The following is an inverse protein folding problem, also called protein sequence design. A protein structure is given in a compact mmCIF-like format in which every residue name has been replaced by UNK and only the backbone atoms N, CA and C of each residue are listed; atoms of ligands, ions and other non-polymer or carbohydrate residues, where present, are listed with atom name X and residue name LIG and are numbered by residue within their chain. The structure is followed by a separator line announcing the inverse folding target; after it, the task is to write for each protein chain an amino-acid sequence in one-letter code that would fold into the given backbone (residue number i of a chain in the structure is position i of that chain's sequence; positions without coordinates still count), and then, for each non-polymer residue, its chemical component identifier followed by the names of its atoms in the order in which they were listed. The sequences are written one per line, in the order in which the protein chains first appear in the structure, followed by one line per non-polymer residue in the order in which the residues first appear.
data_IF_044656747704
#
_entry.id   IF_044656747704
#
_cell.length_a   1.000
_cell.length_b   1.000
_cell.length_c   1.000
_cell.angle_alpha   90.00
_cell.angle_beta   90.00
_cell.angle_gamma   90.00
#
_symmetry.space_group_name_H-M   'P 1'
#
loop_
_entity.id
_entity.type
_entity.pdbx_description
1 polymer ?
#
# COMPACT_ATOMS: atom_id res chain seq x y z
N UNK A 1 12.78 2.22 29.37
CA UNK A 1 14.65 2.70 29.31
C UNK A 1 14.91 3.86 28.97
N UNK A 2 16.12 4.32 29.54
CA UNK A 2 15.68 6.48 30.24
C UNK A 2 15.59 7.11 28.83
N UNK A 3 15.15 8.05 28.91
CA UNK A 3 14.89 9.22 27.83
C UNK A 3 16.13 9.64 26.77
N UNK A 4 16.93 9.95 27.47
CA UNK A 4 18.60 10.09 26.85
C UNK A 4 19.12 8.80 25.84
N UNK A 5 18.87 7.99 26.71
CA UNK A 5 19.68 7.16 25.30
C UNK A 5 18.24 6.09 24.42
N UNK A 6 17.10 6.88 24.59
CA UNK A 6 16.19 6.32 23.73
C UNK A 6 16.39 7.89 22.41
N UNK A 7 16.64 8.66 23.18
CA UNK A 7 16.98 10.18 22.23
C UNK A 7 18.09 9.91 21.15
N UNK A 8 19.46 8.97 21.99
CA UNK A 8 20.37 9.13 21.24
C UNK A 8 19.97 7.93 20.10
N UNK A 9 19.24 7.00 20.39
CA UNK A 9 18.93 5.62 19.59
C UNK A 9 18.09 6.03 18.32
N UNK A 10 17.22 7.15 18.34
CA UNK A 10 16.82 7.48 17.55
C UNK A 10 17.51 8.63 17.23
N UNK A 11 18.34 9.57 17.17
CA UNK A 11 18.79 10.84 16.72
C UNK A 11 19.95 9.72 15.72
N UNK A 12 20.43 8.88 16.25
CA UNK A 12 21.62 7.89 15.25
C UNK A 12 21.22 7.25 14.24
N UNK A 13 19.38 6.21 14.46
CA UNK A 13 18.90 6.09 13.24
C UNK A 13 18.87 6.79 12.34
N UNK A 14 18.17 7.95 12.50
CA UNK A 14 18.02 8.97 12.11
C UNK A 14 18.85 9.93 10.84
N UNK A 15 19.87 10.39 11.38
CA UNK A 15 21.05 11.07 11.16
C UNK A 15 21.95 9.66 10.16
N UNK A 16 22.00 8.62 10.33
CA UNK A 16 22.36 7.28 9.45
C UNK A 16 21.73 7.22 8.44
N UNK A 17 20.70 7.19 8.45
CA UNK A 17 19.82 6.87 6.96
C UNK A 17 19.58 8.11 6.15
N UNK A 18 19.65 9.52 6.92
CA UNK A 18 19.70 11.15 5.91
C UNK A 18 20.18 11.11 4.32
N UNK A 19 21.19 10.28 4.04
CA UNK A 19 21.31 10.28 2.87
C UNK A 19 20.28 9.32 1.74
N UNK A 20 19.83 8.99 2.51
CA UNK A 20 18.50 8.11 1.81
C UNK A 20 17.23 8.41 2.02
N UNK A 21 16.60 8.37 3.21
CA UNK A 21 15.11 9.04 3.41
C UNK A 21 15.33 10.98 3.19
N UNK A 22 15.88 11.33 2.80
CA UNK A 22 15.82 13.44 2.35
C UNK A 22 15.53 13.41 0.61
N UNK A 23 15.99 11.91 0.34
CA UNK A 23 15.81 11.89 -0.94
C UNK A 23 14.14 11.45 -1.52
N UNK A 24 13.50 10.99 -0.54
CA UNK A 24 11.93 9.94 -0.29
C UNK A 24 11.27 11.38 -1.31
N UNK A 25 11.63 12.61 -0.72
CA UNK A 25 10.70 13.78 -1.22
C UNK A 25 10.25 13.93 -2.14
N UNK A 26 8.75 14.28 -2.44
CA UNK A 26 8.44 14.65 -4.00
C UNK A 26 7.94 15.88 -4.57
N UNK A 27 7.71 16.59 -5.03
CA UNK A 27 7.10 18.10 -5.11
C UNK A 27 5.33 17.45 -5.45
N UNK A 28 4.42 18.51 -4.88
CA UNK A 28 2.87 18.78 -5.08
C UNK A 28 2.65 18.16 -6.24
N UNK A 29 3.18 18.68 -7.66
CA UNK A 29 2.93 18.82 -9.47
C UNK A 29 3.20 17.69 -9.55
N UNK A 30 3.75 16.40 -8.92
CA UNK A 30 4.43 15.22 -9.33
C UNK A 30 2.89 14.04 -8.43
N UNK A 31 2.14 14.70 -8.20
CA UNK A 31 1.60 13.57 -6.68
C UNK A 31 0.35 13.01 -7.39
N UNK A 32 0.19 13.07 -8.78
CA UNK A 32 -0.83 12.02 -9.64
C UNK A 32 0.21 10.72 -9.74
N UNK A 33 1.36 11.02 -10.10
CA UNK A 33 2.53 9.56 -10.40
C UNK A 33 2.77 9.02 -8.77
N UNK A 34 2.76 9.61 -8.41
CA UNK A 34 3.25 9.56 -7.03
C UNK A 34 1.83 8.78 -5.88
N UNK A 35 0.59 9.15 -6.32
CA UNK A 35 -0.40 8.14 -6.33
C UNK A 35 -0.33 6.86 -6.82
N UNK A 36 -0.09 6.90 -7.88
CA UNK A 36 0.04 5.76 -9.15
C UNK A 36 1.61 4.74 -8.43
N UNK A 37 2.53 5.63 -7.90
CA UNK A 37 3.61 4.45 -6.98
C UNK A 37 3.74 3.82 -5.96
N UNK A 38 2.23 4.68 -5.10
CA UNK A 38 2.25 4.23 -3.55
C UNK A 38 1.03 4.11 -2.80
N UNK A 39 0.09 4.26 -3.61
CA UNK A 39 -1.41 3.71 -3.28
C UNK A 39 -1.33 1.87 -3.18
N UNK A 40 -0.50 1.49 -4.29
CA UNK A 40 -0.56 0.01 -4.24
C UNK A 40 0.78 -0.69 -3.62
N UNK A 41 1.95 0.01 -3.16
CA UNK A 41 2.60 -0.63 -2.35
C UNK A 41 2.42 -1.35 -1.11
N UNK A 42 2.03 -2.39 -1.13
CA UNK A 42 1.54 -3.10 -0.11
C UNK A 42 1.17 -4.66 -0.12
N UNK A 43 1.55 -4.61 0.72
CA UNK A 43 1.19 -6.60 1.40
C UNK A 43 2.36 -7.66 0.17
N UNK A 44 3.55 -7.04 0.20
CA UNK A 44 4.35 -7.66 -0.73
C UNK A 44 4.18 -7.20 -2.45
N UNK A 45 3.49 -6.53 -3.01
CA UNK A 45 3.39 -5.68 -4.09
C UNK A 45 4.21 -4.45 -3.96
N UNK A 46 5.61 -4.74 -4.84
CA UNK A 46 6.67 -3.56 -5.12
C UNK A 46 6.19 -2.61 -6.31
N UNK A 47 5.01 -1.66 -5.96
CA UNK A 47 4.35 -1.10 -6.92
C UNK A 47 5.27 0.07 -7.47
N UNK A 48 6.18 0.36 -6.48
CA UNK A 48 7.20 2.10 -6.90
C UNK A 48 8.27 1.36 -7.71
N UNK A 49 8.50 -0.08 -8.03
CA UNK A 49 8.87 -0.92 -9.10
C UNK A 49 8.11 -1.13 -10.39
N UNK A 50 6.75 -1.78 -10.07
CA UNK A 50 5.63 -1.57 -11.17
C UNK A 50 5.46 -0.87 -12.15
N UNK A 51 5.35 0.57 -11.80
CA UNK A 51 5.35 1.88 -12.42
C UNK A 51 6.28 2.22 -12.95
N UNK A 52 7.50 1.37 -13.20
CA UNK A 52 8.04 1.79 -14.32
C UNK A 52 8.14 0.80 -15.73
N UNK A 53 7.20 0.18 -15.28
CA UNK A 53 7.03 -1.03 -16.26
C UNK A 53 5.91 -0.15 -16.93
N UNK A 54 4.75 0.56 -16.40
CA UNK A 54 4.16 1.36 -16.63
C UNK A 54 4.52 2.29 -17.78
N UNK A 55 5.72 3.26 -17.37
CA UNK A 55 6.00 3.99 -17.77
C UNK A 55 7.21 3.86 -19.01
N UNK A 56 7.67 2.07 -19.10
CA UNK A 56 8.16 1.66 -19.88
C UNK A 56 7.08 1.45 -21.60
N UNK A 57 6.19 1.89 -20.78
CA UNK A 57 4.83 0.77 -22.23
C UNK A 57 3.98 2.23 -22.38
N UNK A 58 4.57 3.03 -21.76
CA UNK A 58 3.49 4.66 -22.03
C UNK A 58 2.23 4.57 -21.74
N UNK A 59 1.96 4.40 -20.34
CA UNK A 59 0.64 4.08 -19.92
C UNK A 59 1.08 4.80 -18.38
N UNK A 60 1.98 5.29 -18.10
CA UNK A 60 1.81 5.84 -16.60
C UNK A 60 0.93 6.88 -16.90
N UNK A 61 0.00 7.08 -16.20
CA UNK A 61 -1.16 8.19 -15.76
C UNK A 61 -2.53 7.74 -15.06
N UNK A 62 -2.97 8.52 -14.32
CA UNK A 62 -4.24 7.84 -14.30
C UNK A 62 -4.86 7.92 -15.07
N UNK A 63 -5.45 8.69 -16.56
CA UNK A 63 -6.20 8.54 -17.49
C UNK A 63 -6.03 6.93 -18.40
N UNK A 64 -4.66 6.85 -18.82
CA UNK A 64 -4.39 5.70 -19.21
C UNK A 64 -4.69 4.23 -18.83
N UNK A 65 -4.18 4.61 -17.47
CA UNK A 65 -4.45 3.29 -16.54
C UNK A 65 -5.59 2.85 -16.76
N UNK A 66 -6.56 4.50 -15.98
CA UNK A 66 -8.04 4.17 -15.86
C UNK A 66 -9.04 3.70 -17.07
N UNK A 67 -8.35 4.64 -18.49
CA UNK A 67 -9.13 4.29 -19.49
C UNK A 67 -9.07 2.43 -20.11
N UNK A 68 -8.45 1.84 -19.58
CA UNK A 68 -8.34 0.10 -19.78
C UNK A 68 -9.61 -0.48 -19.27
N UNK A 69 -10.65 0.24 -18.35
CA UNK A 69 -11.97 -0.37 -17.84
C UNK A 69 -12.97 0.37 -19.31
N UNK A 70 -12.60 1.46 -19.53
CA UNK A 70 -13.77 2.31 -20.28
C UNK A 70 -14.91 1.19 -21.00
N UNK A 71 -14.04 0.42 -21.59
CA UNK A 71 -14.96 -0.60 -22.84
C UNK A 71 -14.98 -1.67 -22.20
N UNK A 72 -14.71 -2.03 -20.86
CA UNK A 72 -14.93 -3.27 -20.00
C UNK A 72 -16.52 -3.34 -19.05
N UNK A 73 -16.88 -4.70 -19.39
CA UNK A 73 -18.34 -4.73 -18.61
C UNK A 73 -18.24 -5.40 -17.13
N UNK A 74 -17.06 -4.99 -16.53
CA UNK A 74 -16.44 -5.29 -15.15
C UNK A 74 -16.89 -4.68 -14.22
N UNK A 75 -17.44 -5.57 -13.29
CA UNK A 75 -18.01 -5.61 -11.89
C UNK A 75 -16.43 -4.44 -11.42
N UNK A 76 -17.06 -3.11 -10.26
CA UNK A 76 -15.53 -3.01 -9.57
C UNK A 76 -14.97 -4.50 -8.86
N UNK A 77 -15.93 -5.15 -8.61
CA UNK A 77 -15.44 -5.84 -7.42
C UNK A 77 -14.34 -6.81 -8.37
N UNK A 78 -13.07 -7.01 -7.21
CA UNK A 78 -11.96 -8.21 -7.66
C UNK A 78 -12.43 -9.35 -8.15
N UNK A 79 -12.65 -10.29 -8.75
CA UNK A 79 -12.75 -11.41 -9.02
C UNK A 79 -10.96 -12.59 -9.55
N UNK A 80 -11.44 -13.68 -8.75
CA UNK A 80 -9.86 -14.79 -9.23
C UNK A 80 -10.03 -14.86 -10.55
N UNK A 81 -11.41 -15.60 -10.85
CA UNK A 81 -11.27 -16.50 -12.16
C UNK A 81 -11.51 -15.58 -13.48
N UNK A 82 -11.48 -14.68 -13.14
CA UNK A 82 -11.85 -13.16 -14.71
C UNK A 82 -9.95 -12.53 -14.37
N UNK A 83 -9.54 -12.22 -13.04
CA UNK A 83 -8.54 -11.20 -13.21
C UNK A 83 -7.29 -11.84 -12.71
N UNK A 84 -6.90 -13.07 -11.46
CA UNK A 84 -6.46 -13.74 -11.06
C UNK A 84 -4.76 -14.19 -11.78
N UNK A 85 -4.55 -14.09 -12.77
CA UNK A 85 -3.32 -14.63 -13.74
C UNK A 85 -3.31 -13.98 -14.92
N UNK A 86 -2.20 -14.25 -15.39
CA UNK A 86 -2.16 -13.73 -17.16
C UNK A 86 -2.91 -14.98 -17.86
N UNK A 87 -3.23 -16.15 -17.31
CA UNK A 87 -3.95 -16.62 -18.34
C UNK A 87 -5.52 -16.69 -17.78
N UNK A 88 -5.83 -15.90 -17.28
CA UNK A 88 -7.55 -15.53 -17.12
C UNK A 88 -8.31 -14.57 -17.74
N UNK A 89 -9.18 -14.51 -17.88
CA UNK A 89 -10.24 -13.78 -19.25
C UNK A 89 -9.28 -12.51 -19.82
N UNK A 90 -9.37 -11.78 -18.21
CA UNK A 90 -9.08 -10.30 -18.63
C UNK A 90 -7.91 -10.11 -19.18
N UNK A 91 -6.87 -10.87 -18.87
CA UNK A 91 -5.50 -10.73 -19.07
C UNK A 91 -5.51 -11.24 -20.67
N UNK A 92 -5.97 -12.14 -21.05
CA UNK A 92 -5.94 -12.71 -22.37
C UNK A 92 -6.69 -11.48 -23.35
N UNK A 93 -7.81 -10.56 -22.49
CA UNK A 93 -8.43 -9.63 -23.35
C UNK A 93 -7.51 -8.68 -23.63
N UNK A 94 -6.56 -8.80 -22.52
CA UNK A 94 -5.74 -7.27 -22.86
C UNK A 94 -4.86 -7.51 -24.14
N UNK A 95 -3.86 -8.69 -23.57
CA UNK A 95 -2.98 -9.19 -24.69
C UNK A 95 -3.71 -9.35 -26.15
N UNK A 96 -4.53 -9.46 -26.21
CA UNK A 96 -5.66 -9.44 -27.66
C UNK A 96 -5.67 -7.93 -28.63
N UNK A 97 -5.88 -7.32 -27.61
CA UNK A 97 -6.03 -5.81 -27.21
C UNK A 97 -7.14 -5.18 -27.22
N UNK A 98 -8.04 -6.14 -26.74
CA UNK A 98 -9.45 -5.63 -26.85
C UNK A 98 -9.80 -4.49 -25.87
N UNK A 99 -8.94 -3.70 -24.91
CA UNK A 99 -9.02 -3.07 -24.13
C UNK A 99 -7.78 -1.91 -25.07
N UNK A 100 -7.32 -1.51 -26.00
CA UNK A 100 -6.99 -0.56 -26.84
C UNK A 100 -5.69 -0.53 -26.81
N UNK A 101 -4.41 0.35 -26.95
CA UNK A 101 -2.83 0.22 -26.61
C UNK A 101 -3.14 0.43 -25.38
N UNK A 102 -3.64 0.53 -24.72
CA UNK A 102 -3.27 0.57 -23.01
C UNK A 102 -3.59 -0.20 -22.49
N UNK A 103 -4.43 -0.77 -22.74
CA UNK A 103 -5.04 -2.57 -22.13
C UNK A 103 -3.97 -3.32 -22.82
N UNK A 104 -2.97 -3.45 -23.89
CA UNK A 104 -2.02 -4.15 -24.84
C UNK A 104 -0.53 -3.83 -23.91
N UNK A 105 -0.46 -2.79 -23.30
CA UNK A 105 0.90 -1.60 -22.83
C UNK A 105 0.71 -2.26 -21.03
N UNK A 106 -0.52 -3.03 -20.57
CA UNK A 106 -1.06 -2.80 -18.76
C UNK A 106 -0.47 -4.33 -18.87
N UNK A 107 -0.72 -5.41 -19.82
CA UNK A 107 -0.42 -6.52 -19.99
C UNK A 107 0.77 -7.01 -20.33
N UNK A 108 1.64 -6.15 -21.00
CA UNK A 108 2.99 -6.33 -21.59
C UNK A 108 3.88 -5.67 -19.86
N UNK A 109 3.21 -4.11 -19.49
CA UNK A 109 4.22 -4.04 -17.77
C UNK A 109 3.84 -5.08 -16.78
N UNK A 110 2.61 -6.11 -16.96
CA UNK A 110 2.11 -6.98 -15.91
C UNK A 110 3.30 -8.42 -15.95
N UNK A 111 3.57 -8.59 -17.40
CA UNK A 111 3.90 -10.03 -17.86
C UNK A 111 5.36 -9.36 -18.02
N UNK A 112 6.26 -7.97 -17.59
CA UNK A 112 7.56 -8.20 -17.59
C UNK A 112 8.08 -8.45 -16.15
N UNK A 113 7.21 -7.44 -15.56
CA UNK A 113 7.06 -7.43 -13.97
C UNK A 113 7.85 -8.57 -13.33
N UNK A 114 9.16 -8.75 -12.44
CA UNK A 114 9.87 -9.81 -12.37
C UNK A 114 9.50 -10.00 -10.70
N UNK A 115 8.98 -9.48 -9.92
CA UNK A 115 8.09 -9.18 -8.72
C UNK A 115 7.20 -10.30 -8.06
N UNK A 116 6.75 -10.54 -7.26
CA UNK A 116 5.68 -11.45 -6.44
C UNK A 116 4.97 -11.27 -6.97
N UNK A 117 4.25 -12.21 -7.73
CA UNK A 117 3.19 -11.98 -8.47
C UNK A 117 1.49 -13.27 -7.53
N UNK A 118 1.47 -13.28 -6.79
CA UNK A 118 0.86 -13.73 -5.39
C UNK A 118 -0.94 -12.85 -5.49
N UNK A 119 -1.46 -13.70 -4.58
CA UNK A 119 -2.99 -13.65 -5.07
C UNK A 119 -3.39 -11.28 -4.59
N UNK A 120 -1.99 -11.71 -3.70
CA UNK A 120 -2.40 -9.97 -3.41
C UNK A 120 -1.97 -8.61 -4.72
N UNK A 121 -0.91 -9.40 -5.35
CA UNK A 121 -0.86 -8.83 -5.86
C UNK A 121 -1.85 -8.55 -7.32
N UNK A 122 -2.40 -9.23 -7.93
CA UNK A 122 -3.75 -9.67 -8.65
C UNK A 122 -5.02 -8.57 -8.19
N UNK A 123 -5.06 -8.85 -7.16
CA UNK A 123 -5.93 -7.90 -6.41
C UNK A 123 -5.58 -6.57 -6.27
N UNK A 124 -4.51 -5.81 -5.84
CA UNK A 124 -3.94 -4.71 -6.06
C UNK A 124 -3.59 -3.96 -7.62
N UNK A 125 -3.62 -4.77 -8.39
CA UNK A 125 -3.75 -4.05 -10.27
C UNK A 125 -5.23 -4.13 -10.40
N UNK A 126 -6.20 -4.97 -9.92
CA UNK A 126 -7.20 -4.68 -10.44
C UNK A 126 -7.78 -3.34 -9.65
N UNK A 127 -7.73 -2.80 -8.06
CA UNK A 127 -8.06 -1.59 -7.29
C UNK A 127 -7.51 -0.67 -8.23
N UNK A 128 -6.18 -1.04 -8.75
CA UNK A 128 -5.53 0.81 -9.25
C UNK A 128 -6.22 0.89 -10.68
N UNK A 129 -6.77 -0.45 -11.21
CA UNK A 129 -7.45 0.16 -12.40
C UNK A 129 -8.54 0.37 -12.23
N UNK A 130 -9.69 0.30 -11.31
CA UNK A 130 -11.02 0.54 -11.00
C UNK A 130 -10.71 1.99 -10.42
N UNK A 131 -9.41 2.10 -9.30
CA UNK A 131 -9.98 3.38 -9.02
C UNK A 131 -8.88 4.80 -9.71
N UNK A 132 -8.37 4.10 -10.97
CA UNK A 132 -7.62 5.05 -11.79
C UNK A 132 -9.11 5.47 -13.07
N UNK A 133 -9.91 4.35 -13.06
CA UNK A 133 -10.98 4.60 -13.82
C UNK A 133 -12.28 5.56 -13.46
N UNK A 134 -12.25 5.21 -11.92
CA UNK A 134 -13.32 6.30 -10.79
C UNK A 134 -12.37 8.08 -10.96
N UNK A 135 -11.43 8.50 -10.91
CA UNK A 135 -10.10 9.40 -10.77
C UNK A 135 -10.83 9.91 -12.28
N UNK A 136 -10.89 9.08 -13.17
CA UNK A 136 -10.88 9.60 -14.88
C UNK A 136 -11.87 9.87 -14.88
N UNK A 137 -13.04 9.06 -14.56
CA UNK A 137 -14.33 9.84 -14.75
C UNK A 137 -15.02 10.68 -14.02
N UNK A 138 -14.16 10.91 -12.33
CA UNK A 138 -15.17 12.20 -11.73
C UNK A 138 -14.04 13.11 -11.27
N UNK A 139 -12.97 13.32 -11.48
CA UNK A 139 -11.63 13.84 -11.07
C UNK A 139 -10.87 14.77 -12.16
N UNK A 140 -10.58 13.99 -13.02
CA UNK A 140 -10.35 15.04 -14.43
C UNK A 140 -8.63 14.35 -14.23
N UNK A 141 -9.02 12.89 -14.65
CA UNK A 141 -8.13 12.09 -14.07
C UNK A 141 -6.84 12.51 -13.01
N UNK A 142 -7.32 12.87 -12.00
CA UNK A 142 -6.10 13.45 -10.85
C UNK A 142 -6.28 13.77 -9.54
N UNK A 143 -5.13 13.08 -8.95
CA UNK A 143 -5.54 12.64 -7.43
C UNK A 143 -5.25 13.97 -7.13
N UNK A 144 -4.39 14.90 -7.38
CA UNK A 144 -4.72 16.61 -6.77
C UNK A 144 -5.67 17.22 -6.89
N UNK A 145 -6.53 17.09 -7.96
CA UNK A 145 -7.40 17.62 -8.34
C UNK A 145 -9.03 16.78 -7.01
N UNK A 146 -9.08 15.36 -7.36
CA UNK A 146 -9.85 14.61 -6.26
C UNK A 146 -9.46 15.53 -4.82
N UNK A 147 -8.50 15.34 -4.35
CA UNK A 147 -8.11 16.00 -2.70
C UNK A 147 -9.00 17.16 -2.85
N UNK A 148 -8.35 18.09 -3.60
CA UNK A 148 -8.89 19.79 -3.86
C UNK A 148 -10.33 19.71 -3.95
N UNK A 149 -11.29 18.78 -4.59
CA UNK A 149 -13.17 18.89 -4.42
C UNK A 149 -13.03 18.47 -3.45
N UNK A 150 -12.67 17.36 -2.74
CA UNK A 150 -12.62 16.79 -1.21
C UNK A 150 -12.52 17.71 -0.31
N UNK A 151 -11.57 18.29 -0.03
CA UNK A 151 -11.54 19.55 0.98
C UNK A 151 -12.61 20.74 0.33
N UNK A 152 -12.91 20.73 -0.76
CA UNK A 152 -13.95 22.01 -1.40
C UNK A 152 -15.00 21.62 -0.40
N UNK A 153 -15.69 20.63 -0.73
CA UNK A 153 -16.78 19.96 -0.53
C UNK A 153 -17.31 19.53 1.41
N UNK A 154 -16.09 19.54 1.62
CA UNK A 154 -15.87 19.51 3.42
C UNK A 154 -15.88 21.18 3.92
N UNK A 155 -15.34 22.08 3.37
CA UNK A 155 -15.24 23.39 3.93
C UNK A 155 -16.61 23.78 3.64
N UNK A 156 -17.19 23.26 2.97
CA UNK A 156 -17.74 23.67 2.24
C UNK A 156 -18.12 25.50 1.26
N UNK A 157 -16.98 25.34 0.33
CA UNK A 157 -16.70 26.38 -0.48
C UNK A 157 -16.35 25.75 -2.14
N UNK A 158 -17.12 26.94 -3.15
CA UNK A 158 -17.38 26.31 -4.47
C UNK A 158 -15.76 25.82 -4.82
N UNK A 159 -14.52 26.35 -4.84
CA UNK A 159 -13.36 25.85 -5.28
C UNK A 159 -12.51 26.07 -4.19
N UNK A 160 -10.84 25.02 -3.92
CA UNK A 160 -9.48 25.46 -3.45
C UNK A 160 -8.86 25.29 -4.48
N UNK A 161 -7.57 25.79 -4.68
CA UNK A 161 -6.59 26.52 -5.26
C UNK A 161 -5.58 25.54 -4.62
N UNK A 162 -4.33 24.90 -5.69
CA UNK A 162 -2.99 24.28 -4.66
C UNK A 162 -2.45 25.52 -3.88
N UNK A 163 -2.43 26.71 -4.05
CA UNK A 163 -1.78 27.54 -3.06
C UNK A 163 -2.84 28.02 -1.90
N UNK A 164 -3.93 27.50 -1.90
CA UNK A 164 -5.16 27.72 -0.51
C UNK A 164 -4.57 25.95 0.32
N UNK A 165 -5.31 24.94 -0.45
CA UNK A 165 -5.02 23.66 -0.35
C UNK A 165 -3.44 23.24 0.63
N UNK A 166 -2.23 24.27 -0.34
CA UNK A 166 -1.13 23.74 0.76
C UNK A 166 -0.54 24.72 1.89
N UNK A 167 -1.41 25.61 2.11
CA UNK A 167 -1.26 26.68 3.37
C UNK A 167 -2.40 26.26 4.61
N UNK A 168 -2.99 24.82 4.34
CA UNK A 168 -3.94 24.42 5.52
C UNK A 168 -3.26 23.87 6.51
N UNK A 169 -3.76 24.33 7.83
CA UNK A 169 -3.03 23.73 9.17
C UNK A 169 -3.58 22.64 9.19
N UNK A 170 -2.14 21.84 10.03
CA UNK A 170 -2.37 20.61 10.74
C UNK A 170 -4.02 20.51 11.33
N UNK A 171 -4.42 21.28 11.89
CA UNK A 171 -6.04 21.35 12.65
C UNK A 171 -6.99 20.87 11.50
N UNK A 172 -6.60 21.50 10.86
CA UNK A 172 -7.70 21.36 9.37
C UNK A 172 -7.67 20.10 8.87
N UNK A 173 -5.98 19.96 8.43
CA UNK A 173 -6.26 18.52 7.55
C UNK A 173 -6.97 17.22 8.54
N UNK A 174 -6.70 17.46 10.11
CA UNK A 174 -7.00 15.95 11.04
C UNK A 174 -8.18 16.60 10.94
N UNK A 175 -8.74 17.56 10.61
CA UNK A 175 -10.23 17.63 11.28
C UNK A 175 -10.76 17.33 9.55
N UNK A 176 -10.26 17.25 8.71
CA UNK A 176 -11.22 17.23 7.59
C UNK A 176 -10.75 15.33 7.46
N UNK A 177 -9.96 14.68 7.69
CA UNK A 177 -9.43 13.80 7.86
C UNK A 177 -10.86 12.77 8.74
N UNK A 178 -10.69 13.06 9.85
CA UNK A 178 -11.72 12.49 10.59
C UNK A 178 -12.90 12.71 10.09
N UNK A 179 -13.18 14.00 9.72
CA UNK A 179 -14.92 14.04 8.57
C UNK A 179 -15.31 13.47 7.84
N UNK A 180 -14.53 13.64 6.91
CA UNK A 180 -14.65 13.68 5.16
C UNK A 180 -13.74 11.97 4.97
N UNK A 181 -12.74 11.32 5.55
CA UNK A 181 -12.85 10.31 5.40
C UNK A 181 -12.28 10.06 3.82
N UNK A 182 -11.06 10.83 2.84
CA UNK A 182 -11.31 10.59 1.62
C UNK A 182 -10.83 9.38 1.04
N UNK A 183 -9.95 8.67 1.86
CA UNK A 183 -9.70 7.35 1.05
C UNK A 183 -10.81 6.27 1.05
N UNK A 184 -11.74 6.71 1.42
CA UNK A 184 -12.69 6.08 1.50
C UNK A 184 -13.73 5.52 -0.05
N UNK A 185 -13.44 6.36 -1.00
CA UNK A 185 -13.74 6.21 -2.14
C UNK A 185 -12.76 5.73 -3.02
N UNK A 186 -11.09 5.65 -2.53
CA UNK A 186 -10.09 5.23 -3.57
C UNK A 186 -9.83 3.39 -3.17
N UNK A 187 -10.65 2.99 -3.75
CA UNK A 187 -10.53 1.60 -3.70
C UNK A 187 -8.90 0.61 -3.49
N UNK A 188 -9.22 -0.18 -2.45
CA UNK A 188 -7.28 -0.48 -2.34
C UNK A 188 -6.51 0.69 -1.59
N UNK A 189 -6.67 1.91 -1.27
CA UNK A 189 -6.44 2.99 -0.26
C UNK A 189 -7.24 2.74 0.87
N UNK A 190 -6.44 2.63 1.87
CA UNK A 190 -6.90 2.29 3.12
C UNK A 190 -6.20 4.03 3.95
N UNK A 191 -6.32 4.47 5.02
CA UNK A 191 -5.50 5.53 5.53
C UNK A 191 -4.26 5.51 6.11
N UNK A 192 -3.45 4.25 6.29
CA UNK A 192 -1.96 4.10 6.39
C UNK A 192 -1.40 4.27 5.25
N UNK A 193 -2.18 4.08 3.91
CA UNK A 193 -1.69 4.30 2.31
C UNK A 193 -1.95 5.80 2.14
N UNK A 194 -3.17 5.99 2.79
CA UNK A 194 -3.15 7.67 1.80
C UNK A 194 -2.26 8.88 3.18
N UNK A 195 -2.14 8.43 4.07
CA UNK A 195 -1.14 9.22 4.76
C UNK A 195 0.51 8.85 4.66
N UNK A 196 0.42 7.98 3.88
CA UNK A 196 1.59 7.70 3.45
C UNK A 196 2.20 8.09 1.99
N UNK A 197 1.23 8.51 0.90
CA UNK A 197 1.37 8.94 -0.42
C UNK A 197 1.36 11.06 0.12
N UNK A 198 0.69 11.28 0.82
CA UNK A 198 0.71 12.69 1.48
C UNK A 198 1.97 13.11 2.54
N UNK A 199 2.39 12.15 3.57
CA UNK A 199 3.57 12.56 3.86
C UNK A 199 4.65 12.52 2.94
N UNK A 200 5.19 12.39 1.89
CA UNK A 200 6.05 12.25 1.18
C UNK A 200 6.05 13.64 0.24
N UNK A 201 5.28 14.35 0.54
CA UNK A 201 5.11 15.56 -0.66
C UNK A 201 5.69 16.58 0.60
N UNK A 202 6.75 17.34 -0.26
CA UNK A 202 7.79 18.27 0.29
C UNK A 202 6.73 19.54 0.91
N UNK A 203 5.79 20.25 0.05
CA UNK A 203 5.24 21.05 0.23
C UNK A 203 3.94 21.13 1.46
N UNK A 204 3.27 19.99 2.34
CA UNK A 204 2.79 19.59 2.81
C UNK A 204 3.14 19.95 3.74
N UNK A 205 3.36 21.25 4.73
CA UNK A 205 3.78 21.40 5.65
C UNK A 205 2.78 21.03 6.95
N UNK A 206 1.40 20.62 6.62
CA UNK A 206 0.49 19.96 7.76
C UNK A 206 0.85 18.85 7.87
N UNK A 207 1.54 17.95 7.10
CA UNK A 207 1.76 16.50 7.17
C UNK A 207 3.22 16.37 7.63
N UNK A 208 3.90 17.08 8.18
CA UNK A 208 5.39 16.87 9.08
C UNK A 208 5.47 15.82 9.94
N UNK A 209 4.15 15.73 10.85
CA UNK A 209 3.86 15.16 11.75
C UNK A 209 3.33 14.44 12.26
N UNK A 210 2.87 13.38 10.75
CA UNK A 210 2.68 12.28 10.48
C UNK A 210 3.58 10.85 10.69
N UNK A 211 2.59 9.92 11.08
CA UNK A 211 3.89 8.70 11.54
C UNK A 211 3.15 7.26 10.90
N UNK A 212 3.90 6.41 10.31
CA UNK A 212 3.16 5.28 9.75
C UNK A 212 3.73 4.08 10.70
N UNK A 213 3.57 3.95 11.34
CA UNK A 213 3.43 2.32 12.61
C UNK A 213 3.41 1.09 11.64
N UNK A 214 4.47 1.32 10.79
CA UNK A 214 4.85 0.03 9.74
C UNK A 214 5.92 -1.31 10.24
N UNK A 215 5.73 -2.43 10.22
CA UNK A 215 6.42 -3.50 9.97
C UNK A 215 7.62 -2.88 10.69
N UNK A 216 8.44 -1.94 9.62
CA UNK A 216 9.93 -1.80 9.89
C UNK A 216 10.16 -1.12 11.45
N UNK A 217 9.32 0.16 11.41
CA UNK A 217 8.99 0.86 12.77
C UNK A 217 8.97 0.22 13.73
N UNK A 218 8.04 -1.07 13.59
CA UNK A 218 7.28 -1.49 15.39
C UNK A 218 8.79 -2.63 15.05
N UNK A 219 9.48 -2.96 14.52
CA UNK A 219 10.56 -3.42 14.62
C UNK A 219 11.76 -2.90 15.26
N UNK A 220 12.16 -1.83 14.76
CA UNK A 220 12.91 -0.85 15.59
C UNK A 220 12.70 -0.56 16.88
N UNK A 221 11.06 -0.15 17.47
CA UNK A 221 10.78 0.27 18.11
C UNK A 221 10.83 -0.87 19.23
N UNK A 222 10.56 -2.22 19.27
CA UNK A 222 10.61 -3.29 20.02
C UNK A 222 12.40 -3.78 20.35
N UNK A 223 12.91 -4.02 19.11
CA UNK A 223 13.87 -4.54 19.70
C UNK A 223 15.76 -3.39 20.10
N UNK A 224 14.98 -2.23 19.85
CA UNK A 224 16.06 -1.38 20.52
C UNK A 224 15.40 -0.97 21.88
N UNK A 225 14.48 -1.66 22.39
CA UNK A 225 13.81 -1.89 23.90
C UNK A 225 13.45 -0.36 24.18
N UNK A 226 12.94 0.38 23.19
CA UNK A 226 12.52 1.39 23.35
C UNK A 226 10.48 1.41 23.95
N UNK A 227 10.79 0.41 23.18
CA UNK A 227 8.70 -0.05 23.67
C UNK A 227 8.85 -1.80 24.46
N UNK A 228 8.49 -2.15 25.41
CA UNK A 228 8.85 -3.23 26.16
C UNK A 228 7.57 -4.47 25.82
N UNK A 229 6.60 -4.28 24.68
CA UNK A 229 6.00 -5.07 23.80
C UNK A 229 6.05 -5.87 23.03
N UNK A 230 5.10 -6.65 22.34
CA UNK A 230 5.30 -7.44 20.92
C UNK A 230 5.37 -6.39 20.21
N UNK A 231 5.71 -6.21 18.87
CA UNK A 231 5.44 -5.35 17.79
C UNK A 231 3.97 -5.40 17.49
N UNK A 232 3.10 -6.30 17.65
CA UNK A 232 1.91 -6.51 17.36
C UNK A 232 0.69 -5.93 18.64
N UNK A 233 1.46 -5.63 19.61
CA UNK A 233 0.67 -5.11 20.68
C UNK A 233 1.06 -3.18 20.66
N UNK A 234 1.89 -2.93 20.04
CA UNK A 234 1.72 -1.30 19.64
C UNK A 234 0.96 -0.77 19.52
N UNK A 235 0.65 0.29 20.21
CA UNK A 235 -0.70 0.94 20.32
C UNK A 235 -0.13 1.92 19.11
N UNK A 236 -0.74 2.85 17.94
CA UNK A 236 -0.27 3.81 17.35
C UNK A 236 -0.41 5.20 17.53
N UNK A 237 -1.61 5.81 18.47
CA UNK A 237 -1.27 6.88 19.24
C UNK A 237 -0.22 7.10 20.48
N UNK A 238 0.23 5.96 21.02
CA UNK A 238 0.86 6.02 22.36
C UNK A 238 2.03 6.06 21.47
N UNK A 239 2.56 5.68 20.14
CA UNK A 239 3.84 5.54 19.80
C UNK A 239 3.94 7.17 19.47
N UNK A 240 2.80 7.67 18.52
CA UNK A 240 3.38 9.32 18.43
C UNK A 240 3.15 10.05 18.80
N UNK A 241 2.24 10.05 20.79
CA UNK A 241 2.57 10.95 21.48
C UNK A 241 4.07 10.89 22.65
N UNK A 242 4.22 9.53 22.64
CA UNK A 242 5.77 8.74 23.07
C UNK A 242 6.80 9.92 22.48
N UNK A 243 6.58 10.03 20.78
CA UNK A 243 7.68 10.26 20.20
C UNK A 243 8.00 11.79 19.89
N UNK A 244 6.29 12.30 20.32
CA UNK A 244 5.91 13.63 19.89
C UNK A 244 6.95 14.41 21.24
N UNK A 245 7.21 13.60 22.41
CA UNK A 245 7.44 14.26 24.13
C UNK A 245 8.96 13.94 24.05
N UNK A 246 9.33 13.06 23.11
CA UNK A 246 10.94 13.94 23.31
C UNK A 246 11.63 14.84 22.42
N UNK A 247 10.95 15.75 21.86
CA UNK A 247 11.58 17.13 21.83
C UNK A 247 12.74 16.97 20.90
N UNK A 248 12.70 16.32 19.89
CA UNK A 248 13.95 15.74 19.03
C UNK A 248 14.11 16.92 17.95
N UNK A 249 15.51 17.18 17.31
CA UNK A 249 15.50 17.99 16.07
C UNK A 249 14.97 17.80 14.88
N UNK A 250 14.06 16.46 14.49
CA UNK A 250 13.42 15.90 13.57
C UNK A 250 11.89 16.01 13.93
N UNK A 251 10.95 15.86 12.98
CA UNK A 251 9.70 15.79 12.76
C UNK A 251 9.74 14.54 12.50
N UNK A 252 8.06 13.82 13.35
CA UNK A 252 7.72 12.46 13.22
C UNK A 252 7.61 11.92 12.11
N UNK A 253 7.89 12.47 10.58
CA UNK A 253 7.78 11.88 8.98
C UNK A 253 9.19 11.74 9.26
N UNK A 254 10.37 12.40 9.21
CA UNK A 254 11.52 12.43 9.37
C UNK A 254 12.27 11.29 10.30
N UNK A 255 11.40 11.15 11.13
CA UNK A 255 11.91 10.07 12.65
C UNK A 255 11.22 8.92 12.18
N UNK A 256 9.76 8.56 11.30
CA UNK A 256 9.47 7.66 10.59
C UNK A 256 9.99 6.87 9.53
N UNK A 257 10.53 8.01 8.74
CA UNK A 257 11.32 7.35 7.11
C UNK A 257 13.10 6.98 7.78
N UNK A 258 13.69 7.96 8.60
CA UNK A 258 14.78 7.60 9.20
C UNK A 258 14.92 5.72 9.80
N UNK A 259 13.43 5.49 10.46
CA UNK A 259 13.48 4.60 11.23
C UNK A 259 13.53 3.04 10.17
N UNK A 260 12.42 3.31 9.24
CA UNK A 260 12.13 2.57 8.28
C UNK A 260 13.33 2.26 7.65
N UNK A 261 14.16 3.29 6.68
CA UNK A 261 15.62 3.01 6.16
C UNK A 261 16.14 2.22 6.86
N UNK A 262 16.44 2.49 8.26
CA UNK A 262 17.35 1.53 9.18
C UNK A 262 16.68 0.41 9.54
N UNK A 263 15.96 -0.29 9.04
CA UNK A 263 15.25 -1.47 9.43
C UNK A 263 14.61 -2.14 8.55
N UNK A 264 14.24 -1.70 7.34
CA UNK A 264 13.70 -1.68 5.91
C UNK A 264 14.53 -3.07 5.05
N UNK A 265 13.78 -4.14 4.13
CA UNK A 265 14.58 -4.93 3.55
C UNK A 265 15.69 -4.15 2.41
N UNK A 266 14.82 -2.79 2.09
CA UNK A 266 15.45 -2.07 0.61
C UNK A 266 16.27 -1.56 1.43
N UNK A 267 16.73 -1.33 2.58
CA UNK A 267 18.14 -0.49 3.33
C UNK A 267 18.89 -1.23 3.73
N UNK A 268 18.81 -2.67 3.34
CA UNK A 268 19.92 -3.64 3.51
C UNK A 268 21.11 -3.75 3.14
N UNK A 269 21.29 -3.34 1.92
CA UNK A 269 22.99 -2.95 1.43
C UNK A 269 23.66 -2.08 2.55
N UNK A 270 23.07 -0.77 3.02
CA UNK A 270 23.60 -0.12 3.67
C UNK A 270 23.78 0.17 4.85
N UNK A 271 22.02 -0.52 5.82
CA UNK A 271 22.08 0.04 7.24
C UNK A 271 21.51 -1.90 7.83
N UNK A 272 19.97 -2.10 8.01
CA UNK A 272 19.52 -3.34 8.71
C UNK A 272 20.44 -3.78 9.53
N UNK A 273 21.01 -2.54 10.43
CA UNK A 273 20.87 -2.72 12.01
C UNK A 273 20.36 -3.44 12.84
N UNK A 274 19.01 -3.41 12.98
CA UNK A 274 18.10 -4.21 13.88
C UNK A 274 16.85 -5.21 12.86
N UNK A 275 17.51 -5.40 11.72
CA UNK A 275 16.74 -6.43 10.87
C UNK A 275 17.69 -7.98 11.59
N UNK A 276 18.78 -7.43 11.17
CA UNK A 276 20.08 -8.94 11.00
C UNK A 276 20.74 -8.57 12.06
N UNK A 277 20.62 -9.59 13.20
CA UNK A 277 21.68 -9.55 14.65
C UNK A 277 22.96 -9.74 14.20
N UNK A 278 23.15 -10.49 13.19
CA UNK A 278 25.07 -10.18 12.74
C UNK A 278 24.96 -8.87 12.22
N UNK A 279 24.22 -7.64 11.83
CA UNK A 279 24.61 -6.36 11.36
C UNK A 279 24.62 -5.24 13.24
N UNK A 280 24.36 -5.92 13.83
CA UNK A 280 24.00 -5.44 15.25
C UNK A 280 25.02 -4.60 15.70
N UNK A 281 26.44 -5.14 15.96
CA UNK A 281 27.66 -4.82 16.32
C UNK A 281 28.14 -3.73 15.34
N UNK A 282 27.79 -3.40 14.13
CA UNK A 282 28.47 -2.68 13.30
C UNK A 282 27.48 -0.86 13.85
N UNK A 283 26.40 -1.18 14.67
CA UNK A 283 25.38 -0.01 14.98
C UNK A 283 26.05 0.61 15.50
N UNK A 284 26.64 1.59 15.45
CA UNK A 284 27.16 2.71 16.69
C UNK A 284 25.98 3.13 18.66
N UNK A 285 24.92 2.69 18.35
CA UNK A 285 23.89 2.58 19.63
C UNK A 285 23.70 1.15 19.71
N UNK A 286 24.43 0.15 19.04
CA UNK A 286 24.40 -0.83 20.03
C UNK A 286 24.60 -1.20 21.08
N UNK A 287 25.30 -0.78 22.06
CA UNK A 287 25.75 -0.99 23.74
C UNK A 287 24.49 -0.49 24.37
N UNK A 288 24.17 0.33 23.82
CA UNK A 288 22.78 1.11 24.60
C UNK A 288 21.36 0.75 24.48
N UNK A 289 21.41 -0.34 23.67
CA UNK A 289 20.01 -0.98 23.17
C UNK A 289 19.98 -2.30 23.18
N UNK A 290 18.97 -3.06 23.81
CA UNK A 290 18.28 -4.09 23.99
C UNK A 290 18.53 -5.36 23.31
N UNK A 291 18.44 -4.99 22.10
CA UNK A 291 19.13 -5.99 21.00
C UNK A 291 18.08 -7.41 20.86
N UNK A 292 16.39 -7.32 21.36
CA UNK A 292 15.47 -8.06 21.52
C UNK A 292 15.25 -8.62 19.95
N UNK A 293 16.55 -9.05 19.81
CA UNK A 293 16.15 -9.89 17.94
C UNK A 293 15.34 -11.29 18.00
N UNK A 294 15.10 -12.14 19.42
CA UNK A 294 14.10 -13.18 19.66
C UNK A 294 12.71 -13.11 19.41
N UNK A 295 11.75 -11.75 19.76
CA UNK A 295 10.59 -11.32 19.75
C UNK A 295 10.73 -11.80 17.63
N UNK A 296 11.61 -11.86 16.91
CA UNK A 296 11.44 -11.86 15.81
C UNK A 296 12.01 -13.22 15.36
N UNK A 297 12.64 -14.36 15.83
CA UNK A 297 13.39 -15.27 15.50
C UNK A 297 11.58 -16.15 14.83
N UNK A 298 11.62 -16.21 13.65
CA UNK A 298 10.94 -17.41 13.22
C UNK A 298 10.33 -18.74 14.01
N UNK A 299 9.44 -19.10 14.44
CA UNK A 299 9.28 -20.38 14.85
C UNK A 299 10.01 -21.12 13.84
N UNK A 300 11.08 -22.32 14.38
CA UNK A 300 11.44 -22.96 13.06
C UNK A 300 10.35 -24.10 12.45
N UNK A 301 9.55 -24.07 13.08
CA UNK A 301 7.92 -24.94 12.79
C UNK A 301 7.33 -24.20 11.41
N UNK A 302 7.55 -22.79 11.38
CA UNK A 302 6.79 -22.35 9.89
C UNK A 302 7.97 -22.94 9.04
N UNK A 303 8.87 -23.36 8.87
CA UNK A 303 9.36 -23.77 7.35
C UNK A 303 9.44 -25.02 7.51
N UNK A 304 8.53 -26.33 8.48
CA UNK A 304 7.61 -27.48 8.40
C UNK A 304 6.87 -27.18 7.42
N UNK A 305 6.71 -28.64 6.24
CA UNK A 305 5.57 -28.44 5.47
C UNK A 305 4.51 -28.84 6.69
N UNK A 306 3.08 -28.19 5.96
CA UNK A 306 2.07 -28.89 7.09
C UNK A 306 2.22 -30.34 7.56
N UNK A 307 2.48 -31.19 6.67
CA UNK A 307 2.88 -32.66 7.11
C UNK A 307 3.73 -33.01 7.95
N UNK A 308 4.72 -32.33 8.41
CA UNK A 308 5.51 -32.00 9.21
C UNK A 308 5.85 -30.88 10.45
N UNK A 309 4.46 -30.79 10.68
CA UNK A 309 4.02 -29.70 11.50
C UNK A 309 3.45 -30.64 12.91
N UNK A 310 3.33 -30.60 14.21
CA UNK A 310 2.66 -30.98 14.84
C UNK A 310 1.31 -30.21 15.35
N UNK A 311 0.31 -31.06 15.81
CA UNK A 311 -1.24 -30.74 15.92
C UNK A 311 -1.42 -29.50 16.51
N UNK A 312 -0.20 -28.89 17.85
CA UNK A 312 -0.42 -27.22 17.83
C UNK A 312 0.14 -26.29 16.90
N UNK A 313 1.53 -27.44 16.32
CA UNK A 313 2.02 -26.08 15.77
C UNK A 313 1.38 -25.57 14.36
N UNK A 314 0.11 -26.85 13.89
CA UNK A 314 -0.86 -26.84 12.57
C UNK A 314 -2.14 -25.67 13.12
N UNK A 315 -2.68 -25.67 14.07
CA UNK A 315 -3.03 -24.98 14.96
C UNK A 315 -2.81 -23.33 15.21
N UNK A 316 -1.73 -22.93 15.32
CA UNK A 316 -0.75 -21.76 15.27
C UNK A 316 -0.77 -20.99 13.92
N UNK A 317 -0.23 -22.22 13.27
CA UNK A 317 -0.01 -21.77 11.68
C UNK A 317 -1.39 -21.32 10.98
N UNK A 318 -2.29 -22.48 10.98
CA UNK A 318 -3.99 -22.45 10.81
C UNK A 318 -4.59 -20.90 11.01
N UNK A 319 -4.33 -20.36 12.91
CA UNK A 319 -4.78 -19.33 13.65
C UNK A 319 -3.83 -18.01 12.67
N UNK A 320 -2.65 -18.12 12.22
CA UNK A 320 -1.84 -16.68 11.51
C UNK A 320 -2.32 -17.07 10.27
N UNK A 321 -2.54 -17.85 9.46
CA UNK A 321 -2.98 -17.72 8.01
C UNK A 321 -4.74 -16.83 8.06
N UNK A 322 -5.39 -18.07 8.93
CA UNK A 322 -7.03 -17.32 9.25
C UNK A 322 -6.48 -15.70 9.77
N UNK A 323 -6.10 -15.42 10.41
CA UNK A 323 -6.10 -14.16 10.81
C UNK A 323 -5.52 -12.79 10.39
N UNK A 324 -4.49 -13.24 9.10
CA UNK A 324 -4.22 -12.60 7.71
C UNK A 324 -5.40 -12.63 7.09
N UNK A 325 -6.27 -13.64 6.51
CA UNK A 325 -7.18 -13.77 6.01
C UNK A 325 -8.62 -13.89 6.59
N UNK A 326 -8.61 -13.77 7.20
CA UNK A 326 -10.32 -13.14 8.12
C UNK A 326 -10.31 -12.25 8.42
N UNK A 327 -11.77 -11.72 7.62
CA UNK A 327 -12.36 -10.15 7.67
C UNK A 327 -12.40 -10.21 9.15
N UNK A 328 -12.65 -8.75 9.62
CA UNK A 328 -13.21 -8.26 11.01
C UNK A 328 -14.99 -7.27 10.35
N UNK A 329 -15.57 -7.19 11.37
CA UNK A 329 -16.29 -6.27 10.79
C UNK A 329 -16.24 -4.61 10.97
N UNK A 330 -16.35 -4.13 10.02
CA UNK A 330 -15.67 -3.18 9.57
C UNK A 330 -15.20 -3.02 8.35
N UNK A 331 -14.57 -4.09 8.02
CA UNK A 331 -13.84 -4.06 6.97
C UNK A 331 -14.51 -3.99 5.44
N UNK A 332 -15.74 -4.12 5.58
CA UNK A 332 -16.88 -4.32 5.00
C UNK A 332 -17.64 -2.71 4.13
N UNK A 333 -17.25 -1.53 5.13
CA UNK A 333 -17.42 -0.56 4.70
C UNK A 333 -16.71 0.68 3.45
N UNK A 334 -15.90 -0.22 3.30
CA UNK A 334 -14.64 0.04 2.03
C UNK A 334 -14.75 -1.08 0.82
N UNK A 335 -16.35 -1.68 0.42
CA UNK A 335 -16.45 -2.10 -0.73
C UNK A 335 -17.73 -1.67 -1.18
N UNK A 336 -17.96 -0.77 -2.15
CA UNK A 336 -19.14 -0.38 -2.11
C UNK A 336 -19.84 -1.52 -3.18
N UNK A 337 -21.48 -1.77 -2.62
CA UNK A 337 -22.16 -2.91 -2.80
C UNK A 337 -23.10 -2.38 -3.09
N UNK A 338 -23.07 -2.13 -4.68
CA UNK A 338 -24.45 -2.44 -5.28
C UNK A 338 -24.62 -3.75 -6.22
N UNK A 339 -25.75 -4.21 -6.27
CA UNK A 339 -26.13 -5.19 -6.51
C UNK A 339 -26.00 -5.17 -8.25
N UNK A 340 -26.03 -6.27 -9.01
CA UNK A 340 -25.97 -6.41 -10.80
C UNK A 340 -27.15 -5.33 -11.43
N UNK A 341 -26.78 -4.68 -12.05
CA UNK A 341 -28.16 -4.59 -12.76
C UNK A 341 -28.82 -5.76 -13.89
N UNK A 342 -29.93 -5.59 -14.07
CA UNK A 342 -30.58 -6.40 -14.99
C UNK A 342 -29.81 -6.36 -16.73
N UNK A 343 -29.19 -5.74 -16.85
CA UNK A 343 -28.49 -5.96 -18.26
C UNK A 343 -26.85 -6.61 -18.12
N UNK A 344 -26.58 -6.25 -16.82
CA UNK A 344 -25.14 -7.35 -16.62
C UNK A 344 -25.58 -8.84 -16.28
N UNK A 345 -26.79 -9.01 -15.57
CA UNK A 345 -27.40 -10.33 -15.20
C UNK A 345 -27.11 -10.64 -16.93
N UNK A 346 -27.73 -10.71 -17.67
CA UNK A 346 -27.93 -10.61 -19.27
C UNK A 346 -26.66 -11.08 -19.88
N UNK A 347 -25.38 -10.36 -19.73
CA UNK A 347 -24.08 -10.21 -19.94
C UNK A 347 -23.81 -11.32 -19.64
N UNK A 348 -23.48 -12.06 -18.37
CA UNK A 348 -22.92 -13.12 -17.99
C UNK A 348 -23.98 -14.58 -17.89
N UNK A 349 -25.08 -14.16 -18.53
CA UNK A 349 -25.69 -15.59 -18.97
C UNK A 349 -25.46 -15.68 -20.55
N UNK A 350 -24.71 -14.72 -21.05
CA UNK A 350 -24.78 -14.85 -22.92
C UNK A 350 -23.41 -15.52 -22.70
N UNK A 351 -22.46 -15.14 -21.69
CA UNK A 351 -21.11 -15.82 -21.47
C UNK A 351 -21.27 -17.35 -21.53
N UNK A 352 -22.04 -17.91 -20.08
CA UNK A 352 -22.02 -18.97 -19.89
C UNK A 352 -22.30 -20.16 -20.46
N UNK A 353 -23.48 -18.87 -21.65
CA UNK A 353 -24.05 -19.29 -23.04
C UNK A 353 -23.27 -19.95 -24.10
N UNK A 354 -21.97 -18.86 -24.45
CA UNK A 354 -20.95 -19.19 -25.43
C UNK A 354 -19.94 -20.31 -24.74
N UNK A 355 -19.86 -20.40 -23.41
CA UNK A 355 -18.99 -21.36 -22.79
C UNK A 355 -19.35 -22.63 -23.09
N UNK A 356 -20.52 -22.95 -22.61
CA UNK A 356 -21.84 -24.21 -22.88
C UNK A 356 -21.53 -24.15 -24.37
N UNK A 357 -21.80 -23.66 -25.30
CA UNK A 357 -21.71 -24.09 -26.90
C UNK A 357 -20.03 -24.03 -27.09
N UNK A 358 -19.04 -23.86 -26.79
CA UNK A 358 -17.96 -23.65 -27.22
C UNK A 358 -17.20 -25.15 -26.60
N UNK A 359 -17.83 -25.61 -25.05
CA UNK A 359 -17.58 -27.38 -24.42
C UNK A 359 -17.99 -28.20 -25.42
N UNK A 360 -19.53 -28.05 -25.91
CA UNK A 360 -20.18 -29.17 -26.63
C UNK A 360 -19.55 -29.12 -27.96
N UNK A 361 -19.16 -28.03 -28.72
CA UNK A 361 -18.16 -28.49 -29.62
C UNK A 361 -16.88 -29.26 -29.90
N UNK A 362 -16.09 -29.27 -28.77
CA UNK A 362 -15.17 -30.04 -28.09
C UNK A 362 -15.16 -31.27 -28.25
N UNK A 363 -16.41 -31.59 -27.58
CA UNK A 363 -17.12 -32.79 -26.84
C UNK A 363 -17.06 -33.92 -28.34
N UNK A 364 -17.63 -33.16 -30.05
CA UNK A 364 -18.13 -33.57 -30.95
C UNK A 364 -17.07 -33.72 -31.98
N UNK A 365 -15.56 -33.17 -31.67
CA UNK A 365 -14.71 -33.04 -32.58
C UNK A 365 -13.66 -34.27 -32.17
N UNK A 366 -14.29 -34.96 -31.36
CA UNK A 366 -13.35 -36.55 -31.20
C UNK A 366 -14.35 -37.38 -31.51
#
# INVERSE_FOLDING_TARGET
MDSEKVKEIICNAVKTTEPTWSTWGVHWKELDEVFLSRAYDQLGFDDWIFVNFLRDNDILSIKKVGSILDNGCFERKYDREIAGGLEMPFYIFLKKGIFGKEGKGFYNSVKAFDGRKGAAFWKLLWQMLVCCNYLKKNYNSSFSYYLKEKYAEYENIDKVTDADFLHITQKEWDSFKENKKPWNELYGVGLNVFDYIMGDVLELEFVKNSYKLDSANQRFLTITGIFECNSKDLNHEEVVNFLSGLNLPYSLREINSGLYAYCSKLGCDKYCFCRYPQKCHECKVHKICKQDFDKFKKHDWIKKSPEEMTEEERKVYESSVRDKFTWKEGDLEFVGWEPLTEDEKKLVESIDKADRETENRNINDD
#
